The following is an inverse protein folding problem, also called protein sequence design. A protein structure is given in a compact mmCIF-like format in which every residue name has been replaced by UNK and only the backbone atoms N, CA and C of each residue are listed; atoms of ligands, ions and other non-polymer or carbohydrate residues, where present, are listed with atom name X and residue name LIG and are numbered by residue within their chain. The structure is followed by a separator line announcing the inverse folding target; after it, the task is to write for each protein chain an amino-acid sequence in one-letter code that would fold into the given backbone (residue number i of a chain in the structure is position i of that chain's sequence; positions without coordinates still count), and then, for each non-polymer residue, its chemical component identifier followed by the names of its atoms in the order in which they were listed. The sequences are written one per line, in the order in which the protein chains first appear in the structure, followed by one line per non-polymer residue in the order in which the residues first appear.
data_IF_851931736028
#
_entry.id   IF_851931736028
#
_cell.length_a   1.000
_cell.length_b   1.000
_cell.length_c   1.000
_cell.angle_alpha   90.00
_cell.angle_beta   90.00
_cell.angle_gamma   90.00
#
_symmetry.space_group_name_H-M   'P 1'
#
loop_
_entity.id
_entity.type
_entity.pdbx_description
1 polymer ?
#
# COMPACT_ATOMS: atom_id res chain seq x y z
N UNK A 1 18.75 8.98 9.85
CA UNK A 1 17.88 7.97 9.19
C UNK A 1 16.94 9.32 8.37
N UNK A 2 16.48 10.30 9.03
CA UNK A 2 15.92 11.62 8.63
C UNK A 2 16.37 12.10 7.56
N UNK A 3 18.04 12.08 7.76
CA UNK A 3 18.74 12.97 7.07
C UNK A 3 18.78 12.45 5.37
N UNK A 4 18.60 10.93 5.08
CA UNK A 4 18.49 10.14 4.43
C UNK A 4 17.57 10.21 3.65
N UNK A 5 16.17 10.09 4.09
CA UNK A 5 15.14 10.14 3.95
C UNK A 5 14.78 11.55 3.00
N UNK A 6 15.51 12.44 3.39
CA UNK A 6 15.13 13.96 2.92
C UNK A 6 16.10 13.77 1.46
N UNK A 7 17.03 13.13 1.74
CA UNK A 7 17.97 13.05 0.36
C UNK A 7 17.20 12.70 -0.77
N UNK A 8 16.96 11.42 -0.05
CA UNK A 8 15.47 10.79 -1.31
C UNK A 8 14.57 11.37 -1.71
N UNK A 9 13.79 12.26 -0.97
CA UNK A 9 13.27 12.89 -1.40
C UNK A 9 13.24 14.27 -2.03
N UNK A 10 14.29 14.93 -2.27
CA UNK A 10 14.75 15.84 -3.07
C UNK A 10 15.06 14.76 -4.53
N UNK A 11 15.81 13.89 -4.24
CA UNK A 11 15.97 13.35 -6.22
C UNK A 11 14.94 12.75 -6.47
N UNK A 12 13.53 12.11 -6.06
CA UNK A 12 11.98 11.85 -6.26
C UNK A 12 11.92 12.87 -7.08
N UNK A 13 12.15 14.07 -7.33
CA UNK A 13 11.40 15.07 -7.80
C UNK A 13 12.12 14.70 -9.70
N UNK A 14 13.18 14.13 -9.41
CA UNK A 14 13.89 14.15 -10.86
C UNK A 14 13.90 12.72 -11.22
N UNK A 15 14.12 11.75 -10.04
CA UNK A 15 14.47 10.56 -10.68
C UNK A 15 13.25 9.52 -9.53
N UNK A 16 11.83 9.41 -9.83
CA UNK A 16 10.93 8.96 -8.81
C UNK A 16 11.54 7.06 -8.52
N UNK A 17 12.01 6.47 -9.59
CA UNK A 17 12.45 5.18 -9.83
C UNK A 17 13.61 4.81 -8.83
N UNK A 18 14.92 5.33 -9.06
CA UNK A 18 15.64 5.90 -8.61
C UNK A 18 15.18 6.07 -6.64
N UNK A 19 14.75 7.06 -6.50
CA UNK A 19 14.61 6.91 -5.11
C UNK A 19 13.34 5.95 -4.36
N UNK A 20 12.92 5.52 -5.29
CA UNK A 20 11.94 4.09 -4.36
C UNK A 20 12.84 3.49 -4.52
N UNK A 21 14.35 2.77 -5.19
CA UNK A 21 15.28 1.81 -4.96
C UNK A 21 16.09 2.22 -4.11
N UNK A 22 15.86 3.32 -3.50
CA UNK A 22 16.90 3.73 -2.65
C UNK A 22 15.62 3.62 -0.98
N UNK A 23 14.76 3.97 -0.90
CA UNK A 23 13.67 3.16 0.09
C UNK A 23 13.76 2.16 0.26
N UNK A 24 13.79 0.99 -0.95
CA UNK A 24 13.98 -0.06 -0.66
C UNK A 24 14.96 -1.04 -0.10
N UNK A 25 16.10 -0.46 -0.62
CA UNK A 25 17.81 -0.51 0.07
C UNK A 25 17.50 -0.14 1.25
N UNK A 26 17.03 0.97 1.58
CA UNK A 26 17.10 1.56 3.06
C UNK A 26 16.10 0.34 4.06
N UNK A 27 15.32 0.14 3.74
CA UNK A 27 13.93 -0.75 4.43
C UNK A 27 14.97 -2.03 4.94
N UNK A 28 15.60 -2.86 3.63
CA UNK A 28 16.43 -3.70 3.97
C UNK A 28 17.44 -3.48 5.09
N UNK A 29 18.10 -2.73 5.31
CA UNK A 29 18.92 -2.16 5.85
C UNK A 29 18.61 -2.20 7.50
N UNK A 30 17.35 -1.70 7.51
CA UNK A 30 16.59 -1.67 9.05
C UNK A 30 16.14 -2.85 9.63
N UNK A 31 16.16 -3.78 8.79
CA UNK A 31 15.19 -4.92 8.94
C UNK A 31 15.29 -5.66 10.16
N UNK A 32 16.79 -5.67 10.58
CA UNK A 32 16.99 -6.56 11.83
C UNK A 32 17.18 -5.52 13.21
N UNK A 33 17.23 -4.30 12.98
CA UNK A 33 16.56 -3.55 14.10
C UNK A 33 15.54 -3.06 14.34
N UNK A 34 14.60 -3.23 15.06
CA UNK A 34 13.20 -2.60 15.22
C UNK A 34 13.45 -0.95 15.61
N UNK A 35 14.08 -0.57 16.56
CA UNK A 35 13.75 0.98 16.18
C UNK A 35 14.27 1.84 15.13
N UNK A 36 15.37 1.43 14.40
CA UNK A 36 15.57 1.89 13.20
C UNK A 36 14.63 1.82 12.04
N UNK A 37 13.79 0.17 12.13
CA UNK A 37 12.74 0.03 11.16
C UNK A 37 11.54 0.63 11.52
N UNK A 38 10.78 1.23 12.89
CA UNK A 38 9.85 2.04 13.36
C UNK A 38 9.83 3.01 13.06
N UNK A 39 11.63 3.62 12.66
CA UNK A 39 11.52 5.21 12.05
C UNK A 39 11.21 5.09 10.94
N UNK A 40 11.74 4.33 10.00
CA UNK A 40 11.31 3.97 8.46
C UNK A 40 10.08 4.27 8.11
N UNK A 41 9.12 3.07 8.99
CA UNK A 41 7.99 2.92 8.74
C UNK A 41 7.04 4.18 8.88
N UNK A 42 7.55 4.46 10.05
CA UNK A 42 6.85 5.99 10.21
C UNK A 42 7.17 7.30 9.28
N UNK A 43 8.29 7.58 8.70
CA UNK A 43 8.82 8.52 8.11
C UNK A 43 8.59 8.09 6.59
N UNK A 44 9.06 7.27 5.89
CA UNK A 44 9.29 6.95 4.63
C UNK A 44 8.18 6.90 3.63
N UNK A 45 6.75 7.22 4.23
CA UNK A 45 5.32 7.34 3.88
C UNK A 45 5.20 8.23 3.40
N UNK A 46 5.75 9.26 4.43
CA UNK A 46 5.72 10.81 3.95
C UNK A 46 6.56 11.38 3.01
N UNK A 47 7.29 10.62 2.31
CA UNK A 47 8.18 10.94 1.44
C UNK A 47 8.07 10.84 0.06
N UNK A 48 8.38 12.16 -0.73
CA UNK A 48 7.81 11.99 -2.32
C UNK A 48 6.65 11.53 -2.58
N UNK A 49 5.56 12.21 -2.25
CA UNK A 49 3.72 12.77 -2.20
C UNK A 49 3.94 11.04 -1.87
N UNK A 50 4.27 10.48 -0.74
CA UNK A 50 4.12 8.93 -0.45
C UNK A 50 4.32 7.91 -1.31
N UNK A 51 5.70 7.89 -1.92
CA UNK A 51 5.88 6.89 -3.37
C UNK A 51 6.39 5.67 -2.42
N UNK A 52 6.74 5.07 -1.41
CA UNK A 52 7.04 4.35 -0.65
C UNK A 52 5.44 3.56 0.06
N UNK A 53 4.38 4.34 0.24
CA UNK A 53 3.27 4.33 0.95
C UNK A 53 2.92 2.65 0.61
N UNK A 54 2.61 2.44 -0.64
CA UNK A 54 2.04 1.40 -1.36
C UNK A 54 3.10 0.31 -1.19
N UNK A 55 4.22 0.21 -0.96
CA UNK A 55 5.31 -1.22 -0.66
C UNK A 55 4.74 -1.37 0.87
N UNK A 56 4.68 -0.09 1.72
CA UNK A 56 4.38 -0.58 3.53
C UNK A 56 2.79 -1.09 3.30
N UNK A 57 2.16 -0.65 2.60
CA UNK A 57 0.72 -1.32 2.57
C UNK A 57 0.52 -2.70 2.22
N UNK A 58 1.22 -2.85 1.06
CA UNK A 58 1.07 -4.66 0.58
C UNK A 58 2.07 -5.02 1.92
N UNK A 59 2.89 -4.74 2.35
CA UNK A 59 3.43 -5.58 3.39
C UNK A 59 2.37 -6.17 5.12
N UNK A 60 2.12 -4.82 5.00
CA UNK A 60 0.97 -4.99 6.01
C UNK A 60 -0.21 -5.28 5.94
N UNK A 61 -0.82 -5.46 4.44
CA UNK A 61 -2.10 -5.96 4.08
C UNK A 61 -1.45 -7.77 4.19
N UNK A 62 -0.20 -7.98 3.88
CA UNK A 62 -0.34 -9.46 3.69
C UNK A 62 0.00 -9.98 5.21
N UNK A 63 0.12 -9.32 5.87
CA UNK A 63 0.24 -9.50 7.36
C UNK A 63 -0.99 -9.56 8.27
N UNK A 64 -1.79 -8.43 7.92
CA UNK A 64 -3.03 -8.13 8.29
C UNK A 64 -3.88 -9.50 8.00
N UNK A 65 -3.75 -9.62 6.95
CA UNK A 65 -4.51 -11.14 6.36
C UNK A 65 -4.17 -12.44 7.42
N UNK A 66 -3.36 -12.61 8.66
CA UNK A 66 -2.89 -13.44 8.89
C UNK A 66 -3.53 -13.31 10.22
N UNK A 67 -3.05 -11.99 10.73
CA UNK A 67 -3.38 -11.50 12.13
C UNK A 67 -3.58 -10.00 12.33
N UNK A 68 -5.24 -9.81 11.93
CA UNK A 68 -5.66 -8.45 11.78
C UNK A 68 -5.63 -7.49 13.18
N UNK A 69 -5.82 -7.91 13.78
CA UNK A 69 -5.74 -7.09 15.41
C UNK A 69 -4.26 -6.73 15.75
N UNK A 70 -3.03 -7.23 15.20
CA UNK A 70 -1.98 -6.47 15.63
C UNK A 70 -1.69 -5.62 14.04
N UNK A 71 -2.14 -5.99 13.37
CA UNK A 71 -1.81 -5.27 11.82
C UNK A 71 -2.44 -3.90 11.35
N UNK A 72 -3.56 -4.08 12.28
CA UNK A 72 -4.85 -3.07 11.41
C UNK A 72 -3.97 -1.69 12.31
N UNK A 73 -3.83 -1.55 13.44
CA UNK A 73 -3.46 0.17 13.53
C UNK A 73 -2.43 0.62 12.12
N UNK A 74 -1.50 -0.45 12.08
CA UNK A 74 -0.53 0.25 11.24
C UNK A 74 -0.88 0.77 9.88
N UNK A 75 -1.80 -0.07 9.47
CA UNK A 75 -2.88 0.01 7.93
C UNK A 75 -3.89 1.12 8.34
N UNK A 76 -4.54 1.29 9.09
CA UNK A 76 -5.08 2.41 10.04
C UNK A 76 -4.18 3.58 9.71
N UNK A 77 -2.57 3.68 9.97
CA UNK A 77 -1.90 4.76 10.13
C UNK A 77 -1.52 4.96 8.79
N UNK A 78 -1.22 4.21 7.70
CA UNK A 78 -1.26 4.58 6.39
C UNK A 78 -2.25 5.24 5.51
N UNK A 79 -3.66 4.50 5.74
CA UNK A 79 -4.65 5.15 5.21
C UNK A 79 -4.97 6.49 5.83
N UNK A 80 -4.48 6.71 7.13
CA UNK A 80 -4.62 8.63 7.82
C UNK A 80 -3.73 9.13 6.71
N UNK A 81 -2.60 8.76 6.90
CA UNK A 81 -1.85 9.64 6.15
C UNK A 81 -1.64 9.61 4.42
N UNK A 82 -2.30 8.58 3.81
CA UNK A 82 -2.87 8.92 2.34
C UNK A 82 -3.82 9.66 2.01
N UNK A 83 -4.65 9.85 2.88
CA UNK A 83 -6.15 11.21 2.90
C UNK A 83 -5.75 11.98 3.52
N UNK A 84 -4.53 12.28 4.13
CA UNK A 84 -4.28 13.65 4.46
C UNK A 84 -3.17 14.22 3.73
N UNK A 85 -2.36 13.41 3.39
CA UNK A 85 -1.56 13.82 2.01
C UNK A 85 -1.51 14.11 0.73
N UNK A 86 -1.02 15.16 0.10
CA UNK A 86 -0.77 14.45 -1.76
C UNK A 86 -0.36 13.09 -1.87
N UNK A 87 -0.23 12.71 -2.88
CA UNK A 87 0.31 11.80 -3.32
C UNK A 87 0.33 11.51 -4.69
N UNK A 88 1.01 11.14 -5.81
CA UNK A 88 1.16 11.34 -7.10
C UNK A 88 0.05 10.09 -7.76
N UNK A 89 -0.01 10.29 -8.83
CA UNK A 89 -1.44 9.66 -9.37
C UNK A 89 -0.68 7.87 -9.78
N UNK A 90 0.71 7.43 -9.61
CA UNK A 90 1.41 6.45 -9.77
C UNK A 90 0.99 5.75 -8.84
N UNK A 91 1.53 6.42 -7.13
CA UNK A 91 0.41 6.17 -5.62
C UNK A 91 -0.67 5.58 -6.03
N UNK A 92 -1.41 6.34 -6.19
CA UNK A 92 -2.95 6.08 -6.73
C UNK A 92 -3.53 4.89 -6.92
N UNK A 93 -2.90 4.78 -8.31
CA UNK A 93 -2.69 3.33 -9.20
C UNK A 93 -2.12 1.94 -8.19
N UNK A 94 -1.25 2.27 -7.82
CA UNK A 94 -0.72 1.28 -7.23
C UNK A 94 -1.60 0.67 -6.00
N UNK A 95 -2.26 1.87 -5.25
CA UNK A 95 -2.64 1.47 -3.99
C UNK A 95 -4.39 1.18 -4.36
N UNK A 96 -4.57 1.86 -5.08
CA UNK A 96 -6.32 1.26 -5.56
C UNK A 96 -6.34 -0.03 -4.89
N UNK A 97 -5.58 -1.22 -5.92
CA UNK A 97 -5.84 -2.57 -5.87
C UNK A 97 -6.29 -2.85 -4.36
N UNK A 98 -4.68 -3.09 -3.58
CA UNK A 98 -5.14 -2.83 -2.02
C UNK A 98 -5.55 -2.23 -1.57
N UNK A 99 -6.50 -0.99 -1.49
CA UNK A 99 -7.22 -0.78 -0.73
C UNK A 99 -8.49 -1.57 -1.10
N UNK A 100 -8.79 -2.12 -2.47
CA UNK A 100 -10.27 -3.08 -2.79
C UNK A 100 -10.05 -4.16 -1.62
N UNK A 101 -8.90 -4.76 -1.69
CA UNK A 101 -8.95 -5.97 -1.12
C UNK A 101 -8.75 -5.66 0.37
N UNK A 102 -8.48 -4.87 0.97
CA UNK A 102 -8.47 -4.38 2.76
C UNK A 102 -10.34 -3.97 2.78
N UNK A 103 -10.55 -3.00 2.31
CA UNK A 103 -11.30 -2.67 2.21
C UNK A 103 -12.75 -3.65 2.17
N UNK A 104 -12.81 -4.55 1.64
CA UNK A 104 -13.68 -5.77 1.15
C UNK A 104 -13.06 -6.97 2.50
N UNK A 105 -12.25 -7.21 2.98
CA UNK A 105 -11.71 -8.10 4.00
C UNK A 105 -12.01 -7.72 5.72
N UNK A 106 -12.29 -6.13 5.70
CA UNK A 106 -12.75 -5.41 7.02
C UNK A 106 -13.78 -5.74 6.98
N UNK A 107 -14.45 -5.78 8.40
CA UNK A 107 -15.49 -5.66 9.19
C UNK A 107 -16.74 -4.26 9.38
N UNK A 108 -17.48 -4.44 8.80
CA UNK A 108 -18.72 -3.31 8.79
C UNK A 108 -18.51 -2.24 9.70
N UNK A 109 -18.11 -2.90 11.01
CA UNK A 109 -17.94 -1.33 11.83
C UNK A 109 -16.90 -0.74 12.19
N UNK A 110 -15.22 -1.42 11.41
CA UNK A 110 -14.51 -0.85 11.37
C UNK A 110 -14.55 -0.19 9.91
N UNK A 111 -15.34 -0.37 8.74
CA UNK A 111 -15.24 0.31 7.97
C UNK A 111 -16.32 1.76 7.96
N UNK A 112 -17.07 1.67 8.82
CA UNK A 112 -17.92 2.78 9.30
C UNK A 112 -17.22 3.70 9.96
N UNK A 113 -16.30 3.20 10.93
CA UNK A 113 -15.18 4.46 11.80
C UNK A 113 -14.06 5.03 10.78
N UNK A 114 -13.90 3.88 9.57
CA UNK A 114 -12.84 4.69 8.78
C UNK A 114 -13.88 5.94 7.77
N UNK A 115 -14.84 5.90 7.47
CA UNK A 115 -15.61 6.56 6.48
C UNK A 115 -16.27 8.18 7.51
N UNK A 116 -16.23 8.06 9.18
CA UNK A 116 -16.34 8.98 9.65
C UNK A 116 -15.24 9.67 9.60
N UNK A 117 -14.13 9.42 9.57
CA UNK A 117 -12.46 9.78 9.88
C UNK A 117 -12.12 10.62 8.44
N UNK A 118 -12.65 9.74 7.25
CA UNK A 118 -12.78 10.52 6.24
C UNK A 118 -13.07 11.47 5.75
N UNK A 119 -14.28 11.06 6.00
CA UNK A 119 -15.52 12.71 6.23
C UNK A 119 -14.78 13.60 6.98
N UNK A 120 -14.35 13.92 8.05
CA UNK A 120 -13.90 15.01 8.76
C UNK A 120 -12.18 15.08 8.77
N UNK A 121 -11.46 14.55 8.13
CA UNK A 121 -9.66 15.15 7.93
C UNK A 121 -9.24 14.60 6.60
N UNK A 122 -9.86 13.86 5.44
CA UNK A 122 -9.93 13.64 4.22
C UNK A 122 -9.33 15.00 3.36
N UNK A 123 -8.64 15.21 2.89
CA UNK A 123 -8.75 16.51 1.73
C UNK A 123 -9.47 15.73 0.30
N UNK A 124 -10.18 17.18 0.00
CA UNK A 124 -11.29 16.46 -0.44
C UNK A 124 -11.18 15.61 -1.75
N UNK A 125 -10.05 16.03 -2.36
CA UNK A 125 -9.75 14.92 -3.46
C UNK A 125 -9.43 13.91 -3.21
N UNK A 126 -8.91 13.11 -1.95
CA UNK A 126 -8.78 11.87 -1.18
C UNK A 126 -10.12 11.09 -0.95
N UNK A 127 -11.47 11.92 -0.21
CA UNK A 127 -12.31 11.56 0.39
C UNK A 127 -12.99 11.27 -1.23
N UNK A 128 -13.00 11.78 -2.22
CA UNK A 128 -13.59 11.51 -3.41
C UNK A 128 -12.99 10.48 -3.99
N UNK A 129 -11.92 10.41 -4.09
CA UNK A 129 -10.89 9.05 -4.58
C UNK A 129 -11.40 7.47 -3.46
N UNK A 130 -11.73 7.75 -2.56
CA UNK A 130 -12.26 6.88 -1.20
C UNK A 130 -13.40 6.40 -1.62
N UNK A 131 -14.22 7.17 -1.86
CA UNK A 131 -15.84 6.74 -2.55
C UNK A 131 -16.11 6.49 -3.46
N UNK A 132 -14.99 6.88 -4.54
CA UNK A 132 -14.73 6.18 -6.23
C UNK A 132 -14.29 4.72 -5.59
N UNK A 133 -13.59 4.69 -4.68
CA UNK A 133 -12.86 3.63 -4.47
C UNK A 133 -13.90 2.59 -4.17
N UNK A 134 -14.99 2.91 -2.83
CA UNK A 134 -16.45 2.23 -1.75
C UNK A 134 -17.11 1.81 -3.35
N UNK A 135 -17.44 2.96 -3.78
CA UNK A 135 -18.35 2.48 -5.34
C UNK A 135 -17.91 0.92 -5.91
N UNK A 136 -16.67 1.32 -6.35
CA UNK A 136 -15.87 0.55 -7.20
C UNK A 136 -16.26 -1.04 -6.68
N UNK A 137 -16.34 -1.10 -5.30
CA UNK A 137 -15.97 -2.27 -4.57
C UNK A 137 -17.57 -3.31 -4.51
N UNK A 138 -18.30 -2.09 -4.49
CA UNK A 138 -19.89 -2.47 -4.16
C UNK A 138 -20.29 -3.07 -5.55
N UNK A 139 -19.88 -2.22 -6.79
CA UNK A 139 -20.36 -2.20 -8.33
C UNK A 139 -19.59 -3.67 -8.94
N UNK A 140 -18.16 -3.67 -8.00
CA UNK A 140 -17.28 -4.87 -8.71
C UNK A 140 -17.24 -6.14 -8.06
N UNK A 141 -17.74 -6.84 -7.35
CA UNK A 141 -17.39 -7.82 -6.20
C UNK A 141 -16.23 -9.32 -7.01
N UNK A 142 -16.75 -9.46 -8.11
CA UNK A 142 -15.68 -10.32 -8.93
C UNK A 142 -14.30 -9.96 -9.44
N UNK A 143 -14.90 -8.32 -9.98
CA UNK A 143 -12.77 -7.79 -10.09
C UNK A 143 -11.94 -7.85 -8.59
N UNK A 144 -12.88 -7.49 -7.51
CA UNK A 144 -12.18 -7.42 -6.24
C UNK A 144 -12.20 -8.83 -5.65
N UNK A 145 -12.55 -10.19 -6.03
CA UNK A 145 -11.91 -11.26 -5.63
C UNK A 145 -11.20 -11.93 -6.52
N UNK A 146 -10.65 -11.16 -7.74
CA UNK A 146 -9.81 -11.46 -8.79
C UNK A 146 -8.21 -10.62 -7.96
N UNK A 147 -8.51 -9.58 -7.82
CA UNK A 147 -7.41 -8.79 -6.92
C UNK A 147 -6.91 -9.82 -5.40
N UNK A 148 -8.25 -10.01 -4.87
CA UNK A 148 -7.53 -11.02 -3.71
C UNK A 148 -7.07 -12.23 -4.56
N UNK A 149 -7.38 -13.33 -4.89
CA UNK A 149 -6.89 -14.12 -5.83
C UNK A 149 -5.42 -13.79 -6.13
N UNK A 150 -4.76 -12.81 -7.02
CA UNK A 150 -3.64 -12.13 -7.16
C UNK A 150 -3.17 -12.26 -5.77
N UNK A 151 -3.60 -11.47 -4.98
CA UNK A 151 -3.19 -10.99 -3.69
C UNK A 151 -2.25 -12.48 -2.67
N UNK A 152 -3.36 -13.27 -2.67
CA UNK A 152 -2.89 -14.57 -2.41
C UNK A 152 -1.93 -15.55 -3.03
N UNK A 153 -1.29 -15.34 -4.61
CA UNK A 153 -0.03 -15.39 -4.92
C UNK A 153 1.12 -14.87 -4.48
N UNK A 154 0.77 -13.62 -4.61
CA UNK A 154 2.05 -12.69 -4.18
C UNK A 154 2.54 -11.95 -3.06
N UNK A 155 1.27 -11.90 -2.18
CA UNK A 155 1.40 -11.26 -1.01
C UNK A 155 2.59 -11.56 -0.35
N UNK A 156 3.03 -12.88 0.05
CA UNK A 156 4.40 -13.44 1.08
C UNK A 156 5.12 -12.58 -0.02
N UNK A 157 5.50 -12.39 -1.31
CA UNK A 157 6.95 -11.97 -1.64
C UNK A 157 6.90 -10.49 -0.98
N UNK A 158 8.30 -9.73 -1.16
CA UNK A 158 8.87 -8.05 -1.53
C UNK A 158 7.77 -7.78 -2.48
N UNK A 159 7.27 -6.26 -2.61
CA UNK A 159 5.50 -5.73 -3.09
C UNK A 159 6.74 -6.05 -4.86
N UNK A 160 5.97 -6.72 -5.54
CA UNK A 160 6.30 -6.34 -7.08
C UNK A 160 4.52 -6.07 -7.67
N UNK A 161 4.67 -4.71 -8.34
CA UNK A 161 3.67 -4.21 -8.69
C UNK A 161 3.04 -4.39 -9.90
N UNK A 162 4.61 -5.00 -10.58
CA UNK A 162 4.01 -5.52 -12.35
C UNK A 162 4.30 -6.64 -12.31
N UNK A 163 4.59 -7.74 -11.22
CA UNK A 163 3.70 -9.34 -11.48
C UNK A 163 2.25 -8.90 -10.73
N UNK A 164 2.34 -7.96 -9.84
CA UNK A 164 0.90 -7.96 -9.57
C UNK A 164 -0.19 -7.04 -10.74
N UNK A 165 0.41 -6.53 -11.71
CA UNK A 165 -0.52 -6.17 -12.66
C UNK A 165 -1.09 -7.03 -13.60
N UNK A 166 -0.55 -8.16 -13.95
CA UNK A 166 -0.56 -9.54 -14.81
C UNK A 166 -2.13 -9.44 -14.39
N UNK A 167 -2.90 -10.19 -15.47
CA UNK A 167 -3.72 -11.05 -15.76
C UNK A 167 -3.89 -12.21 -14.95
N UNK A 168 -4.58 -12.29 -13.77
CA UNK A 168 -4.57 -13.82 -13.41
C UNK A 168 -3.91 -15.22 -13.84
N UNK A 169 -4.23 -15.56 -15.19
CA UNK A 169 -3.87 -16.34 -15.76
C UNK A 169 -2.22 -16.40 -16.01
N UNK A 170 -1.94 -15.13 -16.36
CA UNK A 170 -0.67 -15.21 -16.31
C UNK A 170 0.57 -15.01 -15.34
N UNK A 171 -0.17 -14.53 -14.42
CA UNK A 171 0.63 -14.82 -12.89
C UNK A 171 0.73 -16.08 -12.54
N UNK A 172 -0.26 -16.99 -12.82
CA UNK A 172 0.32 -18.14 -12.42
C UNK A 172 1.06 -18.91 -13.12
N UNK A 173 1.17 -18.78 -14.66
CA UNK A 173 1.78 -19.22 -15.26
C UNK A 173 3.64 -19.00 -15.00
N UNK A 174 3.90 -17.53 -14.56
CA UNK A 174 5.10 -16.74 -14.18
C UNK A 174 6.05 -17.45 -13.40
N UNK A 175 4.62 -17.87 -11.65
CA UNK A 175 4.82 -18.50 -11.04
C UNK A 175 5.31 -19.79 -11.01
N UNK A 176 4.54 -20.49 -11.79
CA UNK A 176 4.72 -22.00 -12.24
C UNK A 176 6.30 -22.38 -12.95
N UNK A 177 7.05 -21.24 -13.72
CA UNK A 177 8.05 -21.24 -14.59
C UNK A 177 9.16 -20.63 -13.73
N UNK A 178 8.52 -20.29 -12.86
CA UNK A 178 9.77 -19.90 -11.57
C UNK A 178 10.22 -21.20 -10.51
N UNK A 179 9.29 -22.31 -10.59
CA UNK A 179 9.60 -23.19 -8.98
C UNK A 179 10.23 -25.05 -10.26
N UNK A 180 10.21 -24.28 -11.41
CA UNK A 180 10.76 -25.41 -12.42
C UNK A 180 12.12 -25.21 -12.59
#
# INVERSE_FOLDING_TARGET
MIDRLQAIAAQAATSPEEALAQLEALHQEVLENPEARRTFEQEAPKVADGLYLPHLFWMYLAAFRRDPASYRPFLEYLLQLFVQQPSSPAVEKRLRPLLCIYLSEESPFYIEKLWDFFQRHARVEKYEYMESVKSFIARNPSTVQIFRKKFELVGDYFPDFELFSLPLPQLRQELEGQAS
#
